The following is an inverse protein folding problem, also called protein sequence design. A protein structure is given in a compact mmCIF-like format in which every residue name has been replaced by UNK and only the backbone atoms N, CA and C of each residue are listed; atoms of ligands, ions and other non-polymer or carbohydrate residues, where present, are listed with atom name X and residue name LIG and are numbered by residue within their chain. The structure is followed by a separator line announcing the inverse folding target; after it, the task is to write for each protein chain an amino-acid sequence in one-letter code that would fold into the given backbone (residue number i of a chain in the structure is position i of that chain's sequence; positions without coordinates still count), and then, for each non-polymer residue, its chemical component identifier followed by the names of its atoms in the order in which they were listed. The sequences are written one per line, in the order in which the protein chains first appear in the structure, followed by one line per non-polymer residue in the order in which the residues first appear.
data_IF_658276723424
#
_entry.id   IF_658276723424
#
_cell.length_a   1.000
_cell.length_b   1.000
_cell.length_c   1.000
_cell.angle_alpha   90.00
_cell.angle_beta   90.00
_cell.angle_gamma   90.00
#
_symmetry.space_group_name_H-M   'P 1'
#
loop_
_entity.id
_entity.type
_entity.pdbx_description
1 polymer ?
#
# COMPACT_ATOMS: atom_id res chain seq x y z
N UNK A 1 1.85 -20.13 -19.60
CA UNK A 1 1.75 -21.45 -18.57
C UNK A 1 2.42 -20.95 -17.36
N UNK A 2 3.27 -21.39 -17.76
CA UNK A 2 4.56 -21.60 -17.07
C UNK A 2 4.74 -20.43 -15.49
N UNK A 3 5.16 -19.13 -16.28
CA UNK A 3 4.66 -18.00 -15.39
C UNK A 3 3.90 -18.27 -14.21
N UNK A 4 2.40 -18.57 -14.46
CA UNK A 4 1.53 -19.15 -13.72
C UNK A 4 1.67 -19.96 -12.50
N UNK A 5 2.02 -20.78 -13.37
CA UNK A 5 2.51 -22.53 -12.29
C UNK A 5 3.26 -21.82 -11.28
N UNK A 6 4.61 -21.28 -11.70
CA UNK A 6 5.52 -20.90 -10.79
C UNK A 6 4.88 -19.93 -9.56
N UNK A 7 4.34 -18.74 -10.11
CA UNK A 7 3.67 -18.04 -8.87
C UNK A 7 2.50 -18.40 -8.03
N UNK A 8 2.11 -19.63 -8.24
CA UNK A 8 0.88 -20.04 -7.63
C UNK A 8 1.56 -21.29 -6.32
N UNK A 9 1.12 -20.77 -4.59
CA UNK A 9 1.45 -21.68 -3.78
C UNK A 9 0.91 -21.96 -2.62
N UNK A 10 0.31 -22.76 -1.96
CA UNK A 10 -0.36 -23.55 -0.79
C UNK A 10 -1.95 -23.42 -1.33
N UNK A 11 -2.86 -22.94 -0.93
CA UNK A 11 -4.35 -23.30 -1.68
C UNK A 11 -4.74 -22.65 -2.37
N UNK A 12 -4.13 -21.67 -2.83
CA UNK A 12 -4.22 -21.04 -4.22
C UNK A 12 -3.83 -21.87 -5.21
N UNK A 13 -2.67 -23.08 -5.05
CA UNK A 13 -2.41 -24.14 -6.16
C UNK A 13 -3.09 -25.16 -6.19
N UNK A 14 -3.09 -25.83 -4.77
CA UNK A 14 -4.41 -26.88 -4.50
C UNK A 14 -5.66 -26.13 -5.11
N UNK A 15 -6.18 -25.42 -4.94
CA UNK A 15 -7.42 -25.19 -5.60
C UNK A 15 -7.47 -25.59 -7.09
N UNK A 16 -6.39 -24.68 -8.09
CA UNK A 16 -6.23 -25.18 -9.45
C UNK A 16 -5.67 -26.57 -9.98
N UNK A 17 -5.13 -27.15 -8.79
CA UNK A 17 -4.04 -28.12 -8.95
C UNK A 17 -4.51 -29.09 -10.33
N UNK A 18 -5.65 -29.25 -10.44
CA UNK A 18 -6.27 -30.31 -11.78
C UNK A 18 -5.89 -29.68 -12.50
N UNK A 19 -6.28 -28.58 -12.80
CA UNK A 19 -6.43 -27.27 -14.12
C UNK A 19 -4.74 -26.71 -14.65
N UNK A 20 -3.87 -27.14 -13.55
CA UNK A 20 -2.39 -27.04 -13.58
C UNK A 20 -2.20 -28.11 -14.20
N UNK A 21 -2.78 -29.29 -14.35
CA UNK A 21 -2.29 -30.82 -15.08
C UNK A 21 -3.02 -31.01 -16.20
N UNK A 22 -4.17 -30.58 -16.34
CA UNK A 22 -5.01 -30.42 -17.83
C UNK A 22 -4.49 -29.33 -18.69
N UNK A 23 -4.07 -29.15 -20.00
CA UNK A 23 -3.95 -28.03 -20.54
C UNK A 23 -4.82 -27.31 -20.92
N UNK A 24 -5.42 -26.69 -19.38
CA UNK A 24 -6.42 -26.05 -19.59
C UNK A 24 -5.97 -24.63 -19.76
N UNK A 25 -6.91 -23.71 -20.38
CA UNK A 25 -6.66 -22.28 -20.94
C UNK A 25 -5.84 -21.69 -19.38
N UNK A 26 -4.89 -20.34 -19.50
CA UNK A 26 -4.65 -19.67 -18.28
C UNK A 26 -5.86 -18.78 -17.14
N UNK A 27 -7.04 -18.65 -18.73
CA UNK A 27 -8.41 -17.43 -18.43
C UNK A 27 -9.31 -18.56 -17.63
N UNK A 28 -9.29 -19.86 -17.89
CA UNK A 28 -9.85 -21.02 -16.92
C UNK A 28 -9.64 -20.59 -15.56
N UNK A 29 -8.04 -20.89 -15.64
CA UNK A 29 -6.88 -20.83 -13.69
C UNK A 29 -7.47 -19.30 -13.50
N UNK A 30 -7.48 -18.42 -14.01
CA UNK A 30 -7.74 -17.25 -13.25
C UNK A 30 -9.22 -17.04 -12.90
N UNK A 31 -9.77 -17.59 -13.80
CA UNK A 31 -11.49 -17.03 -13.53
C UNK A 31 -12.05 -18.10 -12.09
N UNK A 32 -11.21 -19.41 -11.80
CA UNK A 32 -11.21 -20.31 -10.66
C UNK A 32 -10.37 -19.67 -9.46
N UNK A 33 -9.37 -19.03 -9.97
CA UNK A 33 -9.18 -18.72 -8.99
C UNK A 33 -10.06 -17.25 -8.23
N UNK A 34 -10.04 -16.27 -8.97
CA UNK A 34 -11.17 -15.38 -9.20
C UNK A 34 -12.34 -15.88 -8.04
N UNK A 35 -13.44 -16.50 -8.25
CA UNK A 35 -14.21 -17.44 -7.92
C UNK A 35 -13.98 -17.51 -6.15
N UNK A 36 -12.67 -18.20 -6.20
CA UNK A 36 -12.58 -19.17 -4.77
C UNK A 36 -11.78 -17.81 -4.15
N UNK A 37 -10.97 -16.84 -4.42
CA UNK A 37 -10.19 -15.94 -3.98
C UNK A 37 -10.78 -14.67 -3.78
N UNK A 38 -11.55 -13.98 -5.02
CA UNK A 38 -11.85 -13.08 -5.49
C UNK A 38 -12.93 -12.22 -4.94
N UNK A 39 -12.90 -12.59 -3.41
CA UNK A 39 -14.18 -12.13 -2.93
C UNK A 39 -13.65 -10.78 -2.40
N UNK A 40 -14.58 -9.63 -2.63
CA UNK A 40 -13.90 -7.94 -2.65
C UNK A 40 -14.11 -7.85 -0.85
N UNK A 41 -15.28 -8.77 -0.15
CA UNK A 41 -15.25 -8.15 1.17
C UNK A 41 -14.55 -8.79 2.34
N UNK A 42 -14.04 -9.94 1.69
CA UNK A 42 -12.28 -11.02 2.30
C UNK A 42 -11.44 -9.72 1.88
N UNK A 43 -10.83 -10.23 0.58
CA UNK A 43 -9.85 -9.28 0.21
C UNK A 43 -9.46 -8.06 1.00
N UNK A 44 -10.49 -7.43 1.03
CA UNK A 44 -10.80 -5.95 1.91
C UNK A 44 -10.12 -5.70 3.58
N UNK A 45 -11.33 -7.22 4.20
CA UNK A 45 -11.17 -7.21 5.37
C UNK A 45 -9.69 -7.60 5.47
N UNK A 46 -8.98 -8.59 4.91
CA UNK A 46 -7.57 -8.68 4.80
C UNK A 46 -6.78 -7.03 4.78
N UNK A 47 -6.61 -6.65 3.90
CA UNK A 47 -6.01 -5.64 3.58
C UNK A 47 -6.49 -4.23 4.93
N UNK A 48 -7.81 -4.16 5.43
CA UNK A 48 -7.78 -3.60 6.91
C UNK A 48 -7.04 -3.71 7.90
N UNK A 49 -6.91 -5.26 7.95
CA UNK A 49 -6.34 -5.97 9.12
C UNK A 49 -5.14 -5.91 9.15
N UNK A 50 -4.18 -5.54 7.32
CA UNK A 50 -2.78 -5.49 7.82
C UNK A 50 -2.44 -4.12 8.23
N UNK A 51 -3.47 -3.06 7.70
CA UNK A 51 -2.62 -1.97 8.17
C UNK A 51 -3.37 -1.69 9.37
N UNK A 52 -4.14 -2.36 10.13
CA UNK A 52 -4.05 -2.24 11.53
C UNK A 52 -2.93 -2.63 12.34
N UNK A 53 -2.15 -3.74 12.00
CA UNK A 53 -1.17 -4.47 11.74
C UNK A 53 0.21 -3.72 12.05
N UNK A 54 -0.03 -2.72 11.30
CA UNK A 54 1.55 -2.67 10.99
C UNK A 54 1.99 -1.60 12.39
N UNK A 55 3.32 -1.61 12.74
CA UNK A 55 4.28 -0.96 13.81
C UNK A 55 3.97 0.54 13.44
N UNK A 56 4.23 1.03 14.79
CA UNK A 56 4.41 2.33 14.55
C UNK A 56 5.40 2.48 14.45
N UNK A 57 5.60 3.85 13.53
CA UNK A 57 7.06 4.07 13.05
C UNK A 57 7.95 5.06 13.84
N UNK A 58 9.09 4.51 14.11
CA UNK A 58 10.15 5.03 15.12
C UNK A 58 10.19 6.57 14.87
N UNK A 59 10.62 7.05 16.24
CA UNK A 59 10.73 8.73 15.86
C UNK A 59 12.03 8.97 14.34
N UNK A 60 12.90 7.88 14.48
CA UNK A 60 14.31 7.96 13.27
C UNK A 60 12.86 7.41 12.08
N UNK A 61 12.23 7.95 12.03
CA UNK A 61 11.41 7.69 10.70
C UNK A 61 11.41 7.51 9.02
N UNK A 62 13.17 8.24 8.85
CA UNK A 62 13.24 8.18 7.40
C UNK A 62 13.77 7.11 7.18
N UNK A 63 14.18 6.02 7.57
CA UNK A 63 14.22 4.53 7.38
C UNK A 63 13.21 3.48 6.97
N UNK A 64 12.29 4.14 7.76
CA UNK A 64 10.88 3.55 7.43
C UNK A 64 10.45 3.73 6.67
N UNK A 65 9.90 5.27 6.58
CA UNK A 65 8.86 5.91 5.73
C UNK A 65 8.61 5.46 4.26
N UNK A 66 9.60 5.08 3.68
CA UNK A 66 9.41 4.87 2.12
C UNK A 66 8.72 3.31 1.68
N UNK A 67 8.93 2.62 2.81
CA UNK A 67 8.49 1.12 3.33
C UNK A 67 6.96 1.07 3.33
N UNK A 68 6.76 2.43 3.96
CA UNK A 68 5.52 2.82 4.59
C UNK A 68 4.18 3.18 3.54
N UNK A 69 5.08 3.76 3.04
CA UNK A 69 3.98 4.72 2.07
C UNK A 69 4.10 3.95 1.14
N UNK A 70 5.14 2.98 0.41
CA UNK A 70 4.25 2.09 -0.40
C UNK A 70 3.26 1.46 0.24
N UNK A 71 3.30 0.89 0.99
CA UNK A 71 2.03 -0.39 1.93
C UNK A 71 1.00 0.69 1.89
N UNK A 72 0.73 1.87 2.13
CA UNK A 72 -0.17 2.72 2.00
C UNK A 72 -0.77 2.76 0.94
N UNK A 73 0.05 3.08 -0.13
CA UNK A 73 -0.21 2.99 -1.48
C UNK A 73 -0.62 1.90 -2.35
N UNK A 74 -0.45 0.98 -2.20
CA UNK A 74 -0.29 -0.82 -2.66
C UNK A 74 -1.95 -0.83 -1.45
N UNK A 75 -2.32 -0.49 -0.50
CA UNK A 75 -3.41 -0.33 0.42
C UNK A 75 -4.78 0.30 -0.89
N UNK A 76 -4.50 1.86 -0.80
CA UNK A 76 -5.24 2.48 -2.01
C UNK A 76 -5.62 2.10 -3.04
N UNK A 77 -4.75 1.65 -4.16
CA UNK A 77 -4.39 1.02 -5.03
C UNK A 77 -5.13 -0.45 -5.30
N UNK A 78 -5.04 -1.00 -4.19
CA UNK A 78 -5.74 -2.35 -3.82
C UNK A 78 -7.54 -1.95 -3.66
N UNK A 79 -7.73 -1.33 -2.34
CA UNK A 79 -9.17 -0.84 -2.33
C UNK A 79 -10.07 -0.11 -4.13
N UNK A 80 -9.57 0.39 -4.84
CA UNK A 80 -9.72 0.59 -5.90
C UNK A 80 -9.55 -0.02 -7.27
N UNK A 81 -9.07 -0.85 -7.27
CA UNK A 81 -8.66 -2.35 -7.99
C UNK A 81 -9.80 -3.33 -7.55
N UNK A 82 -10.78 -3.30 -6.72
CA UNK A 82 -11.23 -4.21 -5.78
C UNK A 82 -12.89 -3.32 -5.84
N UNK A 83 -13.01 -1.90 -6.45
CA UNK A 83 -14.15 -1.30 -6.78
C UNK A 83 -14.97 -0.92 -5.74
N UNK A 84 -14.45 -0.83 -4.46
CA UNK A 84 -15.06 -0.37 -3.24
C UNK A 84 -14.45 0.76 -2.62
N UNK A 85 -14.42 2.08 -3.35
CA UNK A 85 -13.86 3.56 -3.05
C UNK A 85 -14.69 4.01 -1.59
N UNK A 86 -16.09 3.26 -1.74
CA UNK A 86 -16.80 4.00 -0.15
C UNK A 86 -15.99 3.36 1.57
N UNK A 87 -14.64 2.55 1.42
CA UNK A 87 -13.80 2.28 2.39
C UNK A 87 -12.89 3.44 1.92
N UNK A 88 -12.07 4.05 0.91
CA UNK A 88 -11.27 4.85 1.16
C UNK A 88 -12.00 6.36 1.94
N UNK A 89 -13.50 6.17 1.57
CA UNK A 89 -13.73 7.76 2.70
C UNK A 89 -13.99 7.54 3.98
N UNK A 90 -13.61 5.85 4.61
CA UNK A 90 -13.85 5.71 5.92
C UNK A 90 -12.86 6.21 6.95
N UNK A 91 -13.50 6.60 8.12
CA UNK A 91 -12.36 7.97 8.94
C UNK A 91 -11.77 6.49 9.46
N UNK A 92 -11.79 5.62 10.18
CA UNK A 92 -11.47 4.91 10.78
C UNK A 92 -10.06 3.98 10.17
N UNK A 93 -9.99 4.14 9.03
CA UNK A 93 -8.67 3.61 8.29
C UNK A 93 -7.38 4.88 8.61
N UNK A 94 -7.48 5.46 8.09
CA UNK A 94 -6.92 7.55 8.32
C UNK A 94 -6.58 7.34 10.12
N UNK A 95 -7.53 7.81 10.55
CA UNK A 95 -7.00 7.17 12.02
C UNK A 95 -6.28 6.22 12.51
N UNK A 96 -6.25 5.32 12.21
CA UNK A 96 -5.74 3.77 12.22
C UNK A 96 -3.91 4.20 11.65
N UNK A 97 -3.99 4.94 10.12
CA UNK A 97 -2.59 5.50 9.91
C UNK A 97 -1.80 6.38 11.24
N UNK A 98 -2.71 7.14 11.13
CA UNK A 98 -1.65 8.45 11.71
C UNK A 98 -1.95 8.19 13.36
N UNK A 99 -2.50 7.26 13.94
CA UNK A 99 -1.78 6.56 15.00
C UNK A 99 -0.51 6.14 14.93
N UNK A 100 0.11 5.70 13.83
CA UNK A 100 1.21 5.17 13.96
C UNK A 100 2.38 5.75 13.21
N UNK A 101 2.13 6.98 13.02
CA UNK A 101 3.07 8.08 12.42
C UNK A 101 3.80 9.15 13.87
N UNK A 102 4.84 9.90 13.82
CA UNK A 102 5.27 10.26 14.74
C UNK A 102 4.82 11.71 14.46
N UNK A 103 5.05 12.21 16.01
CA UNK A 103 4.22 13.71 16.06
C UNK A 103 5.09 14.51 14.91
N UNK A 104 6.28 14.41 14.42
CA UNK A 104 6.74 15.49 13.40
C UNK A 104 6.09 15.12 11.81
N UNK A 105 5.43 14.33 11.52
CA UNK A 105 4.94 13.75 10.57
C UNK A 105 3.22 13.86 10.56
N UNK A 106 2.56 13.66 11.57
CA UNK A 106 1.28 14.54 12.44
C UNK A 106 1.21 16.23 12.02
N UNK A 107 2.42 16.59 12.64
CA UNK A 107 2.40 18.01 12.23
C UNK A 107 2.69 18.24 10.75
N UNK A 108 3.08 17.95 10.28
CA UNK A 108 3.42 18.09 8.27
C UNK A 108 1.97 17.71 7.44
N UNK A 109 1.91 16.50 8.05
CA UNK A 109 -0.09 16.24 7.49
C UNK A 109 -0.64 17.10 8.06
N UNK A 110 -0.66 17.84 8.85
CA UNK A 110 -1.77 18.72 9.26
C UNK A 110 -1.54 19.68 8.42
N UNK A 111 -0.07 20.48 8.31
CA UNK A 111 -0.33 20.93 7.10
C UNK A 111 -0.62 21.25 5.60
N UNK A 112 -0.30 19.78 5.49
CA UNK A 112 -0.57 19.30 4.09
C UNK A 112 -1.99 19.52 3.55
N UNK A 113 -3.06 18.63 4.95
CA UNK A 113 -4.38 18.24 4.69
C UNK A 113 -4.93 19.19 4.59
N UNK A 114 -4.74 20.43 5.60
CA UNK A 114 -5.11 21.88 5.66
C UNK A 114 -6.35 21.95 4.69
N UNK A 115 -6.17 22.36 3.67
CA UNK A 115 -6.46 22.97 2.44
C UNK A 115 -7.32 21.72 1.82
N UNK A 116 -6.89 21.08 1.16
CA UNK A 116 -7.83 19.77 0.56
C UNK A 116 -8.88 19.54 1.54
N UNK A 117 -8.61 19.26 2.82
CA UNK A 117 -9.64 19.23 3.90
C UNK A 117 -11.17 20.26 3.82
N UNK A 118 -11.07 21.05 3.71
CA UNK A 118 -11.44 21.77 3.50
C UNK A 118 -12.61 22.34 2.25
N UNK A 119 -11.67 22.19 1.25
CA UNK A 119 -12.60 22.16 -0.03
C UNK A 119 -13.30 20.75 -0.39
N UNK A 120 -12.97 19.75 0.48
CA UNK A 120 -13.68 18.35 0.10
C UNK A 120 -13.77 17.71 -1.00
N UNK A 121 -12.95 18.19 -1.49
CA UNK A 121 -12.70 17.86 -2.85
C UNK A 121 -11.99 16.10 -3.04
N UNK A 122 -11.57 15.48 -2.14
CA UNK A 122 -10.59 14.26 -2.32
C UNK A 122 -10.59 13.78 -1.28
N UNK A 123 -10.48 12.40 -1.35
CA UNK A 123 -10.87 11.10 -0.57
C UNK A 123 -9.53 11.61 0.51
N UNK A 124 -9.77 11.36 1.83
CA UNK A 124 -8.86 11.74 2.68
C UNK A 124 -7.86 10.74 3.07
N UNK A 125 -8.13 9.53 2.69
CA UNK A 125 -6.91 8.32 2.75
C UNK A 125 -6.09 8.42 1.35
N UNK A 126 -6.66 9.15 0.33
CA UNK A 126 -5.53 9.11 -0.91
C UNK A 126 -4.89 10.50 -0.36
N UNK A 127 -5.01 11.77 -0.61
CA UNK A 127 -4.57 12.59 0.49
C UNK A 127 -3.38 12.19 1.34
N UNK A 128 -4.02 11.40 2.12
CA UNK A 128 -2.96 10.71 3.16
C UNK A 128 -2.20 9.99 2.45
N UNK A 129 -1.89 9.15 1.41
CA UNK A 129 -1.28 7.94 1.05
C UNK A 129 -0.28 9.38 -0.12
N UNK A 130 -0.88 10.20 -0.93
CA UNK A 130 0.01 11.19 -1.64
C UNK A 130 0.94 11.80 -1.13
N UNK A 131 0.73 12.42 0.41
CA UNK A 131 1.50 12.93 1.55
C UNK A 131 2.65 12.21 1.94
N UNK A 132 2.87 10.80 2.14
CA UNK A 132 3.12 10.16 2.82
C UNK A 132 4.08 10.04 1.58
N UNK A 133 3.78 9.83 0.28
CA UNK A 133 4.73 9.49 -0.59
C UNK A 133 5.85 10.90 -1.00
N UNK A 134 5.18 11.68 -1.01
CA UNK A 134 5.69 13.09 -1.40
C UNK A 134 6.87 13.09 -0.10
N UNK A 135 6.49 12.81 1.38
CA UNK A 135 7.63 12.64 2.41
C UNK A 135 8.78 11.61 2.06
N UNK A 136 8.08 10.28 1.73
CA UNK A 136 9.23 9.40 0.88
C UNK A 136 10.03 9.66 -0.24
N UNK A 137 9.59 10.64 -0.97
CA UNK A 137 10.49 11.09 -1.80
C UNK A 137 11.65 12.28 -1.47
N UNK A 138 11.06 12.91 -0.63
CA UNK A 138 12.15 13.84 0.42
C UNK A 138 13.21 13.22 0.84
N UNK A 139 12.53 12.15 1.44
CA UNK A 139 13.88 11.85 2.64
C UNK A 139 14.62 10.51 1.78
N UNK A 140 14.35 10.30 0.41
CA UNK A 140 15.40 9.41 -0.36
C UNK A 140 16.35 9.95 -1.19
N UNK A 141 15.30 11.46 -1.65
CA UNK A 141 16.31 11.88 -2.50
C UNK A 141 17.48 13.20 -1.68
N UNK A 142 17.05 13.15 -0.44
CA UNK A 142 17.67 14.37 0.95
C UNK A 142 18.97 13.21 0.73
N UNK A 143 18.86 11.66 1.26
CA UNK A 143 19.86 10.53 1.29
C UNK A 143 20.58 10.48 0.13
N UNK A 144 20.20 10.67 -0.76
CA UNK A 144 20.93 10.21 -2.28
C UNK A 144 22.15 11.37 -2.21
N UNK A 145 21.34 12.54 -2.23
CA UNK A 145 22.46 14.18 -2.33
C UNK A 145 23.30 14.09 -1.35
N UNK A 146 23.28 13.75 -0.22
CA UNK A 146 24.15 13.92 1.05
C UNK A 146 25.22 12.98 0.51
N UNK A 147 24.74 11.31 -0.03
CA UNK A 147 25.84 10.82 -0.39
C UNK A 147 26.87 10.97 -0.97
N UNK A 148 26.02 11.65 -2.80
CA UNK A 148 26.81 11.94 -3.57
C UNK A 148 27.64 13.29 -3.01
N UNK A 149 26.94 14.06 -2.47
CA UNK A 149 28.58 15.17 -2.15
C UNK A 149 29.70 14.62 -1.24
N UNK A 150 29.47 13.72 -0.59
CA UNK A 150 30.33 13.19 0.48
C UNK A 150 31.54 12.58 -0.41
N UNK A 151 31.14 11.75 -1.58
CA UNK A 151 31.81 11.50 -2.40
C UNK A 151 32.61 12.10 -3.32
N UNK A 152 31.89 13.71 -3.53
CA UNK A 152 32.61 14.32 -3.96
C UNK A 152 33.92 15.33 -3.51
N UNK A 153 33.87 15.39 -1.84
CA UNK A 153 34.99 15.64 -1.22
C UNK A 153 36.62 15.02 -0.57
N UNK A 154 36.32 13.89 -1.49
CA UNK A 154 37.04 12.90 -1.29
C UNK A 154 37.75 12.49 -1.70
N UNK A 155 37.65 13.41 -3.14
CA UNK A 155 39.17 13.70 -4.16
C UNK A 155 39.50 14.67 -4.42
#
# INVERSE_FOLDING_TARGET
MWRLRKCLRGAAKEAVSALLVSASSPEIIISTLKLRFGNPEYILSKLVYDIKKLPPMSQDYHKEIVSFSVKIQNFTGAVRAVGREEYLQGMSVVSVILSKLPTVLLSRWTDYSFIPITEGKESRLVLLSDFLKEEAVKVSTTSNTLLCTYAQRST
#
